data_IF_496673828631
#
_entry.id   IF_496673828631
#
_cell.length_a   1.000
_cell.length_b   1.000
_cell.length_c   1.000
_cell.angle_alpha   90.00
_cell.angle_beta   90.00
_cell.angle_gamma   90.00
#
_symmetry.space_group_name_H-M   'P 1'
#
loop_
_entity.id
_entity.type
_entity.pdbx_description
1 polymer ?
#
# COMPACT_ATOMS: atom_id res chain seq x y z
N UNK A 1 9.89 -23.23 12.99
CA UNK A 1 10.18 -21.47 12.77
C UNK A 1 11.14 -20.87 12.74
N UNK A 2 12.31 -20.50 11.99
CA UNK A 2 13.12 -19.96 12.26
C UNK A 2 12.71 -18.68 12.96
N UNK A 3 13.65 -18.12 14.52
CA UNK A 3 13.52 -17.21 15.13
C UNK A 3 14.30 -16.10 14.16
N UNK A 4 12.92 -14.92 14.16
CA UNK A 4 13.38 -13.55 13.15
C UNK A 4 14.45 -13.23 14.18
N UNK A 5 15.69 -12.68 14.22
CA UNK A 5 15.81 -11.66 14.54
C UNK A 5 15.19 -10.53 14.00
N UNK A 6 15.37 -9.56 14.84
CA UNK A 6 14.78 -7.93 14.47
C UNK A 6 15.10 -7.52 13.15
N UNK A 7 14.96 -7.85 12.36
CA UNK A 7 15.51 -7.17 10.54
C UNK A 7 15.30 -5.68 10.77
N UNK A 8 14.50 -4.97 11.96
CA UNK A 8 14.50 -3.12 11.78
C UNK A 8 16.07 -2.93 12.21
N UNK A 9 16.02 -2.06 11.15
CA UNK A 9 17.08 -1.39 10.87
C UNK A 9 17.20 -0.13 11.84
N UNK A 10 18.05 -0.11 12.78
CA UNK A 10 17.21 0.56 13.78
C UNK A 10 17.99 2.05 13.82
N UNK A 11 19.00 2.15 12.68
CA UNK A 11 19.71 3.48 12.65
C UNK A 11 19.14 4.38 11.23
N UNK A 12 18.77 3.33 10.04
CA UNK A 12 17.68 3.65 9.32
C UNK A 12 16.32 4.46 9.97
N UNK A 13 15.87 3.53 10.83
CA UNK A 13 14.73 4.36 11.90
C UNK A 13 14.71 5.35 12.30
N UNK A 14 16.22 5.66 12.59
CA UNK A 14 16.25 6.83 13.35
C UNK A 14 16.75 8.05 12.41
N UNK A 15 16.92 7.50 11.07
CA UNK A 15 17.29 8.37 10.42
C UNK A 15 15.68 9.05 9.30
N UNK A 16 14.91 8.36 9.33
CA UNK A 16 13.64 8.00 9.17
C UNK A 16 12.91 9.30 10.19
N UNK A 17 13.21 8.89 10.84
CA UNK A 17 12.66 10.12 11.88
C UNK A 17 13.43 11.26 12.15
N UNK A 18 14.08 11.61 12.02
CA UNK A 18 14.69 12.38 12.35
C UNK A 18 14.69 13.81 11.18
N UNK A 19 14.42 12.65 9.93
CA UNK A 19 14.00 13.48 8.90
C UNK A 19 12.70 13.89 8.62
N UNK A 20 12.21 13.21 9.07
CA UNK A 20 10.52 13.54 9.27
C UNK A 20 10.14 14.53 10.15
N UNK A 21 11.21 14.87 11.37
CA UNK A 21 10.81 16.31 12.30
C UNK A 21 11.29 17.30 11.60
N UNK A 22 12.83 17.65 10.62
CA UNK A 22 12.82 18.07 9.89
C UNK A 22 12.03 18.99 8.78
N UNK A 23 11.42 18.08 8.34
CA UNK A 23 10.15 18.18 7.50
C UNK A 23 9.32 18.87 8.31
N UNK A 24 8.57 18.15 9.42
CA UNK A 24 7.87 19.27 10.14
C UNK A 24 7.97 20.33 10.43
N UNK A 25 9.37 20.97 10.82
CA UNK A 25 9.48 21.92 11.21
C UNK A 25 9.20 23.28 10.01
N UNK A 26 9.46 22.57 8.52
CA UNK A 26 9.09 23.44 7.69
C UNK A 26 7.29 24.07 7.56
N UNK A 27 6.89 23.23 8.33
CA UNK A 27 5.28 23.83 7.81
C UNK A 27 4.76 22.70 7.26
N UNK A 28 3.18 22.87 7.12
CA UNK A 28 2.59 21.64 6.47
C UNK A 28 3.20 21.47 4.92
N UNK A 29 4.34 22.26 4.16
CA UNK A 29 4.85 21.68 2.91
C UNK A 29 5.69 20.76 2.86
N UNK A 30 6.31 20.88 4.56
CA UNK A 30 7.43 20.04 4.81
C UNK A 30 6.74 18.26 4.67
N UNK A 31 5.64 18.19 5.19
CA UNK A 31 4.93 17.24 5.18
C UNK A 31 3.99 16.68 5.10
N UNK A 32 3.68 17.32 4.22
CA UNK A 32 2.72 16.93 2.72
C UNK A 32 3.09 16.17 1.80
N UNK A 33 2.05 14.92 1.68
CA UNK A 33 2.78 13.90 0.45
C UNK A 33 1.65 13.60 0.01
N UNK A 34 1.75 13.19 -1.09
CA UNK A 34 0.72 12.36 -1.78
C UNK A 34 0.73 11.12 -2.67
N UNK A 35 -0.43 10.51 -2.25
CA UNK A 35 -0.48 9.07 -2.89
C UNK A 35 -1.31 9.28 -3.93
N UNK A 36 -0.94 8.69 -5.21
CA UNK A 36 -1.97 8.80 -6.18
C UNK A 36 -2.14 7.47 -6.74
N UNK A 37 -3.55 6.70 -6.84
CA UNK A 37 -3.58 5.65 -7.75
C UNK A 37 -4.19 5.30 -9.20
N UNK A 38 -4.24 4.80 -9.83
CA UNK A 38 -4.54 5.27 -11.54
C UNK A 38 -5.37 3.47 -11.49
N UNK A 39 -6.27 3.73 -11.24
CA UNK A 39 -7.58 2.33 -11.79
C UNK A 39 -8.10 2.37 -13.25
N UNK A 40 -7.35 1.12 -13.52
CA UNK A 40 -7.48 0.34 -15.19
C UNK A 40 -9.05 -0.84 -15.38
N UNK A 41 -9.89 -0.65 -15.46
CA UNK A 41 -10.68 -2.13 -15.69
C UNK A 41 -10.29 -2.64 -16.80
N UNK A 42 -9.74 -4.14 -16.51
CA UNK A 42 -9.31 -4.74 -17.71
C UNK A 42 -10.13 -5.58 -18.21
N UNK A 43 -10.81 -6.21 -17.49
CA UNK A 43 -12.06 -7.15 -17.92
C UNK A 43 -13.15 -7.63 -16.75
N UNK A 44 -14.25 -7.80 -16.96
CA UNK A 44 -15.57 -7.91 -15.94
C UNK A 44 -15.17 -6.99 -14.67
N UNK A 45 -15.27 -7.81 -13.66
CA UNK A 45 -14.79 -7.25 -12.09
C UNK A 45 -12.87 -6.81 -11.92
N UNK A 46 -12.47 -7.29 -13.16
CA UNK A 46 -10.85 -7.83 -13.05
C UNK A 46 -9.91 -6.20 -12.98
N UNK A 47 -9.91 -5.22 -12.51
CA UNK A 47 -8.81 -4.49 -12.45
C UNK A 47 -7.36 -3.95 -12.06
N UNK A 48 -6.71 -3.02 -12.37
CA UNK A 48 -5.62 -2.90 -12.00
C UNK A 48 -5.33 -1.39 -11.64
N UNK A 49 -4.77 -1.36 -10.44
CA UNK A 49 -4.44 -0.27 -10.00
C UNK A 49 -2.90 -0.19 -9.91
N UNK A 50 -2.19 1.18 -10.38
CA UNK A 50 -0.91 1.76 -10.36
C UNK A 50 -0.52 2.92 -9.61
N UNK A 51 0.29 2.10 -8.33
CA UNK A 51 0.26 3.22 -7.67
C UNK A 51 1.78 3.39 -7.41
N UNK A 52 2.15 4.41 -7.23
CA UNK A 52 4.19 4.75 -7.58
C UNK A 52 4.62 4.15 -8.99
N UNK A 53 5.14 2.92 -8.64
CA UNK A 53 6.04 2.60 -9.38
C UNK A 53 5.28 0.29 -9.16
N UNK A 54 4.05 0.30 -8.30
CA UNK A 54 3.71 -0.78 -7.92
C UNK A 54 2.52 -0.83 -8.58
N UNK A 55 2.46 -2.35 -9.20
CA UNK A 55 0.90 -2.62 -10.13
C UNK A 55 0.41 -3.76 -9.40
N UNK A 56 -0.88 -3.52 -8.61
CA UNK A 56 -1.82 -4.51 -8.26
C UNK A 56 -3.13 -4.97 -8.79
N UNK A 57 -3.77 -5.77 -8.55
CA UNK A 57 -4.95 -6.27 -9.44
C UNK A 57 -5.84 -6.87 -8.24
N UNK A 58 -7.17 -6.39 -8.68
CA UNK A 58 -8.24 -6.28 -8.25
C UNK A 58 -9.29 -7.38 -8.56
N UNK A 59 -10.10 -7.90 -7.89
CA UNK A 59 -11.26 -8.33 -8.61
C UNK A 59 -12.37 -8.47 -7.65
N UNK A 60 -13.46 -9.72 -8.19
CA UNK A 60 -14.48 -10.18 -7.20
C UNK A 60 -14.71 -11.29 -6.88
N UNK A 61 -14.95 -11.89 -6.02
CA UNK A 61 -14.93 -13.53 -5.94
C UNK A 61 -16.34 -13.71 -6.92
N UNK A 62 -16.24 -15.11 -7.23
CA UNK A 62 -16.68 -15.89 -7.96
C UNK A 62 -18.56 -15.95 -7.95
N UNK A 63 -18.76 -16.21 -6.42
CA UNK A 63 -19.82 -16.26 -5.72
C UNK A 63 -20.23 -14.41 -6.23
N UNK A 64 -19.94 -13.16 -6.49
CA UNK A 64 -20.08 -12.24 -6.39
C UNK A 64 -20.22 -11.55 -8.00
N UNK A 65 -20.15 -12.82 -8.95
CA UNK A 65 -19.56 -12.82 -10.31
C UNK A 65 -18.66 -11.82 -11.16
N UNK A 66 -17.27 -12.52 -9.89
CA UNK A 66 -15.97 -12.11 -10.46
C UNK A 66 -15.71 -12.90 -10.78
N UNK A 67 -14.42 -13.05 -11.33
CA UNK A 67 -13.01 -14.22 -11.58
C UNK A 67 -12.70 -14.37 -10.85
N UNK A 68 -12.40 -14.23 -9.92
CA UNK A 68 -11.54 -14.88 -8.76
C UNK A 68 -10.22 -14.68 -8.53
N UNK A 69 -9.93 -14.15 -9.86
CA UNK A 69 -8.09 -14.39 -9.74
C UNK A 69 -7.32 -13.14 -8.93
N UNK A 70 -7.93 -12.36 -8.10
CA UNK A 70 -7.45 -11.41 -7.00
C UNK A 70 -8.34 -11.30 -6.38
N UNK A 71 -7.44 -10.63 -4.87
CA UNK A 71 -8.21 -10.19 -3.83
C UNK A 71 -9.36 -8.99 -4.09
N UNK A 72 -10.76 -9.18 -3.11
CA UNK A 72 -11.08 -7.85 -3.48
C UNK A 72 -10.96 -6.84 -3.27
N UNK A 73 -11.59 -5.63 -2.99
CA UNK A 73 -11.48 -4.53 -2.54
C UNK A 73 -11.61 -4.63 -1.27
N UNK A 74 -12.33 -5.24 -0.39
CA UNK A 74 -12.48 -5.41 0.83
C UNK A 74 -11.27 -6.14 1.28
N UNK A 75 -10.69 -7.19 0.58
CA UNK A 75 -9.93 -8.06 1.45
C UNK A 75 -8.32 -7.18 1.40
N UNK A 76 -8.53 -6.08 0.27
CA UNK A 76 -7.29 -5.33 0.33
C UNK A 76 -7.24 -4.17 1.42
N UNK A 77 -8.38 -3.84 1.80
CA UNK A 77 -8.59 -3.02 3.11
C UNK A 77 -8.50 -3.42 3.77
N UNK A 78 -8.75 -4.52 4.26
CA UNK A 78 -8.38 -5.38 5.45
C UNK A 78 -7.20 -5.92 5.84
N UNK A 79 -6.65 -6.41 4.50
CA UNK A 79 -5.06 -6.53 4.55
C UNK A 79 -4.20 -5.53 5.19
N UNK A 80 -4.72 -3.69 4.47
CA UNK A 80 -4.12 -2.74 4.61
C UNK A 80 -4.04 -2.38 6.27
N UNK A 81 -5.26 -2.65 6.54
CA UNK A 81 -5.65 -2.62 8.38
C UNK A 81 -4.27 -2.77 9.05
N UNK A 82 -4.16 -4.26 9.34
CA UNK A 82 -3.11 -4.80 9.14
C UNK A 82 -1.23 -4.81 8.95
N UNK A 83 -1.43 -4.12 7.96
CA UNK A 83 0.28 -3.51 7.65
C UNK A 83 0.46 -2.20 8.95
#
# INVERSE_FOLDING_TARGET
>A
MATTKSKIDRDAFREVHREQQERAKQGPEGYTTTTRAVIRLIEGQLKEARIGEYTIQCDEAKSRKGGGQAPSPLQYFVAATGF
#
